data_IF_198178317491
#
_entry.id   IF_198178317491
#
_cell.length_a   1.000
_cell.length_b   1.000
_cell.length_c   1.000
_cell.angle_alpha   90.00
_cell.angle_beta   90.00
_cell.angle_gamma   90.00
#
_symmetry.space_group_name_H-M   'P 1'
#
loop_
_entity.id
_entity.type
_entity.pdbx_description
1 polymer ?
#
# COMPACT_ATOMS: atom_id res chain seq x y z
N UNK A 1 20.43 -0.84 19.48
CA UNK A 1 19.61 -0.52 18.23
C UNK A 1 18.05 -0.49 18.34
N UNK A 2 17.40 0.26 18.02
CA UNK A 2 16.13 -0.47 17.69
C UNK A 2 15.41 -0.80 16.95
N UNK A 3 16.04 -1.25 15.98
CA UNK A 3 15.63 -2.01 14.71
C UNK A 3 17.29 -2.37 13.89
N UNK A 4 17.00 -3.11 13.05
CA UNK A 4 18.32 -3.76 12.09
C UNK A 4 18.23 -2.48 11.12
N UNK A 5 19.87 -2.13 11.17
CA UNK A 5 19.43 -0.64 9.86
C UNK A 5 21.25 -1.08 9.26
N UNK A 6 21.24 -0.72 7.76
CA UNK A 6 22.11 -0.87 7.34
C UNK A 6 23.21 0.03 7.80
N UNK A 7 24.69 -0.24 7.75
CA UNK A 7 25.09 0.85 8.01
C UNK A 7 25.95 1.60 6.58
N UNK A 8 25.96 2.87 6.84
CA UNK A 8 26.63 3.80 5.42
C UNK A 8 27.97 4.16 5.29
N UNK A 9 28.32 4.37 4.07
CA UNK A 9 30.02 4.45 3.85
C UNK A 9 30.13 6.13 4.06
N UNK A 10 29.25 6.37 3.96
CA UNK A 10 29.05 8.28 4.52
C UNK A 10 28.47 8.35 4.77
N UNK A 11 28.13 9.99 5.29
CA UNK A 11 26.86 10.33 6.29
C UNK A 11 25.60 10.59 5.04
N UNK A 12 24.41 9.59 5.05
CA UNK A 12 23.66 10.44 4.43
C UNK A 12 23.81 9.04 2.94
N UNK A 13 24.67 9.01 2.91
CA UNK A 13 25.34 8.22 1.52
C UNK A 13 24.72 7.01 1.05
N UNK A 14 26.12 6.39 0.18
CA UNK A 14 25.80 5.08 0.16
C UNK A 14 25.19 4.15 1.51
N UNK A 15 24.68 2.91 1.05
CA UNK A 15 24.21 1.77 1.51
C UNK A 15 25.55 0.39 1.88
N UNK A 16 25.91 0.19 2.93
CA UNK A 16 26.87 -0.98 3.05
C UNK A 16 26.31 -2.25 3.15
N UNK A 17 26.78 -3.20 3.04
CA UNK A 17 26.26 -4.68 3.17
C UNK A 17 26.65 -4.78 4.98
N UNK A 18 26.77 -4.07 5.70
CA UNK A 18 27.29 -4.61 6.81
C UNK A 18 26.02 -4.09 8.05
N UNK A 19 25.17 -4.80 8.42
CA UNK A 19 24.21 -4.35 9.09
C UNK A 19 24.44 -4.66 10.64
N UNK A 20 23.95 -3.84 11.32
CA UNK A 20 23.48 -3.88 12.52
C UNK A 20 22.29 -4.28 13.40
N UNK A 21 22.16 -5.65 14.22
CA UNK A 21 21.31 -6.15 14.53
C UNK A 21 20.20 -5.72 15.50
N UNK A 22 18.79 -5.46 15.66
CA UNK A 22 18.21 -5.07 16.82
C UNK A 22 18.38 -5.52 18.35
N UNK A 23 18.93 -4.70 18.98
CA UNK A 23 19.40 -5.27 20.27
C UNK A 23 20.80 -5.10 20.32
N UNK A 24 21.88 -4.71 19.22
CA UNK A 24 22.93 -5.03 19.19
C UNK A 24 23.65 -3.81 19.67
N UNK A 25 24.80 -4.24 20.49
CA UNK A 25 25.33 -2.77 21.23
C UNK A 25 26.52 -2.48 19.84
N UNK A 26 27.08 -1.09 19.84
CA UNK A 26 27.75 -0.56 18.50
C UNK A 26 28.40 0.42 19.53
N UNK A 27 30.45 0.15 19.29
CA UNK A 27 30.65 1.52 20.16
C UNK A 27 30.75 2.68 18.68
N UNK A 28 30.15 3.84 19.85
CA UNK A 28 30.33 4.82 18.59
C UNK A 28 31.73 5.43 19.33
N UNK A 29 32.32 6.02 17.87
CA UNK A 29 33.70 6.52 17.99
C UNK A 29 33.55 7.82 18.03
N UNK A 30 32.41 8.65 17.78
CA UNK A 30 32.46 10.40 17.48
C UNK A 30 30.25 10.65 17.08
N UNK A 31 29.91 11.34 17.82
CA UNK A 31 28.80 12.21 17.44
C UNK A 31 29.26 13.60 16.28
N UNK A 32 28.32 13.38 15.74
CA UNK A 32 28.19 14.33 14.45
C UNK A 32 26.71 15.45 14.97
N UNK A 33 27.13 16.53 15.63
CA UNK A 33 25.91 17.43 16.34
C UNK A 33 25.75 18.47 15.18
N UNK A 34 26.33 18.94 14.34
CA UNK A 34 26.26 20.12 12.98
C UNK A 34 25.55 19.60 12.20
N UNK A 35 25.26 17.97 11.64
CA UNK A 35 24.02 17.93 10.87
C UNK A 35 23.00 17.07 11.28
N UNK A 36 22.56 18.10 11.86
CA UNK A 36 21.23 18.31 12.21
C UNK A 36 20.59 18.67 10.92
N UNK A 37 19.56 17.35 10.25
CA UNK A 37 18.67 17.81 8.93
C UNK A 37 17.73 18.53 9.71
N UNK A 38 17.42 19.59 9.43
CA UNK A 38 16.04 20.89 10.03
C UNK A 38 15.01 20.19 8.81
N UNK A 39 15.14 19.55 7.67
CA UNK A 39 13.99 19.11 6.76
C UNK A 39 13.23 17.99 7.39
N UNK A 40 13.95 17.24 7.88
CA UNK A 40 13.52 15.49 8.38
C UNK A 40 13.41 15.44 9.68
N UNK A 41 13.94 16.85 10.78
CA UNK A 41 13.69 16.71 11.95
C UNK A 41 14.47 16.02 12.63
N UNK A 42 15.55 15.42 12.56
CA UNK A 42 16.36 14.18 13.22
C UNK A 42 17.11 13.48 12.48
N UNK A 43 18.87 13.73 12.14
CA UNK A 43 19.27 12.64 11.73
C UNK A 43 20.73 12.92 12.73
N UNK A 44 21.11 12.31 13.93
CA UNK A 44 22.55 12.50 14.56
C UNK A 44 22.98 11.09 13.96
N UNK A 45 24.38 11.86 13.05
CA UNK A 45 25.00 10.69 12.59
C UNK A 45 25.95 9.75 13.75
N UNK A 46 26.12 8.89 13.69
CA UNK A 46 27.10 8.36 14.32
C UNK A 46 28.07 7.36 14.18
N UNK A 47 29.33 7.81 14.41
CA UNK A 47 30.14 7.51 13.34
C UNK A 47 30.95 6.37 14.46
N UNK A 48 30.56 4.89 13.84
CA UNK A 48 30.82 3.35 14.26
C UNK A 48 31.66 3.16 13.75
N UNK A 49 31.76 1.77 14.66
CA UNK A 49 33.23 0.76 13.71
C UNK A 49 33.11 -0.71 13.85
N UNK A 50 32.52 -0.98 12.77
CA UNK A 50 32.83 -2.19 12.87
C UNK A 50 33.64 -3.21 11.67
N UNK A 51 33.46 -4.62 11.80
CA UNK A 51 34.67 -5.40 11.31
C UNK A 51 36.00 -5.05 10.69
N UNK A 52 36.59 -4.24 11.48
CA UNK A 52 37.68 -3.15 11.55
C UNK A 52 37.62 -1.97 10.56
N UNK A 53 36.57 -1.63 9.97
CA UNK A 53 36.35 -0.54 9.15
C UNK A 53 35.21 0.37 10.01
N UNK A 54 35.10 2.10 9.59
CA UNK A 54 33.96 2.88 9.66
C UNK A 54 33.11 2.85 8.65
N UNK A 55 31.84 3.38 9.79
CA UNK A 55 30.85 3.39 8.45
C UNK A 55 30.39 4.68 9.50
N UNK A 56 29.03 5.02 9.14
CA UNK A 56 27.61 5.98 9.55
C UNK A 56 26.72 5.12 9.61
N UNK A 57 25.89 5.34 10.84
CA UNK A 57 24.88 4.66 11.43
C UNK A 57 23.65 6.04 12.03
N UNK A 58 22.94 5.86 11.38
CA UNK A 58 21.40 7.17 11.96
C UNK A 58 21.00 6.73 13.01
N UNK A 59 21.29 8.01 14.01
CA UNK A 59 21.08 8.17 15.19
C UNK A 59 19.50 8.12 15.71
N UNK A 60 18.46 8.19 14.52
CA UNK A 60 17.02 7.88 14.91
C UNK A 60 17.16 6.23 15.32
N UNK A 61 18.07 5.33 15.14
CA UNK A 61 17.47 3.99 15.51
C UNK A 61 18.42 3.58 16.82
N UNK A 62 19.16 4.90 17.29
CA UNK A 62 20.23 4.39 18.17
C UNK A 62 19.14 4.84 19.45
N UNK A 63 19.53 3.90 21.08
CA UNK A 63 19.02 3.71 21.96
C UNK A 63 20.31 3.80 23.31
N UNK A 64 19.90 4.73 24.53
CA UNK A 64 21.20 4.76 25.37
C UNK A 64 21.22 3.51 25.85
N UNK A 65 20.18 1.99 25.78
CA UNK A 65 19.81 0.69 26.52
C UNK A 65 19.19 -0.26 25.50
N UNK A 66 19.93 -1.14 26.02
CA UNK A 66 19.66 -2.72 25.23
C UNK A 66 18.15 -2.71 25.22
N UNK A 67 17.53 -2.81 26.40
CA UNK A 67 16.27 -2.45 27.28
C UNK A 67 15.71 -1.55 26.62
N UNK A 68 15.54 -0.52 26.56
CA UNK A 68 14.65 0.92 25.26
C UNK A 68 14.78 0.01 24.01
N UNK A 69 15.70 -0.23 23.49
CA UNK A 69 16.24 -0.41 22.16
C UNK A 69 14.79 -1.74 22.10
N UNK A 70 15.38 -2.84 22.79
CA UNK A 70 14.19 -3.78 22.60
C UNK A 70 12.77 -3.42 22.68
N UNK A 71 12.34 -2.58 23.79
CA UNK A 71 10.99 -2.32 24.07
C UNK A 71 10.16 -1.82 22.80
N UNK A 72 11.12 -0.86 21.76
CA UNK A 72 10.31 -0.12 20.81
C UNK A 72 9.70 -0.85 19.71
N UNK A 73 10.15 -1.84 19.56
CA UNK A 73 9.45 -3.12 18.27
C UNK A 73 9.28 -4.63 19.08
N UNK A 74 9.03 -4.84 20.42
CA UNK A 74 8.68 -6.00 21.07
C UNK A 74 7.29 -6.69 21.61
N UNK A 75 6.98 -4.90 21.66
CA UNK A 75 5.69 -5.12 22.72
C UNK A 75 4.40 -5.05 21.35
N UNK A 76 3.82 -6.20 21.69
CA UNK A 76 1.95 -5.60 21.03
C UNK A 76 1.86 -4.74 21.71
N UNK A 77 1.86 -3.35 20.98
CA UNK A 77 1.39 -1.95 21.54
C UNK A 77 -0.34 -2.48 21.61
N UNK A 78 -0.81 -2.11 22.58
CA UNK A 78 -2.67 -1.97 22.28
C UNK A 78 -2.30 -0.93 21.33
N UNK A 79 -3.42 -0.66 20.59
CA UNK A 79 -3.80 0.27 19.77
C UNK A 79 -4.17 1.63 19.85
N UNK A 80 -4.55 1.76 21.08
CA UNK A 80 -4.80 3.12 21.99
C UNK A 80 -3.21 3.49 22.56
N UNK A 81 -2.74 2.53 22.73
CA UNK A 81 -1.25 3.27 23.65
C UNK A 81 -0.46 3.33 22.35
N UNK A 82 -0.20 3.01 21.16
CA UNK A 82 0.50 3.74 20.46
C UNK A 82 0.13 4.61 19.72
N UNK A 83 -1.12 5.06 19.30
CA UNK A 83 -1.32 6.48 19.31
C UNK A 83 -0.88 7.72 20.44
N UNK A 84 -1.49 7.03 21.34
CA UNK A 84 -0.51 8.40 22.51
C UNK A 84 0.83 8.29 22.86
N UNK A 85 1.49 7.47 22.33
CA UNK A 85 2.73 7.32 21.99
C UNK A 85 3.53 7.92 20.72
N UNK A 86 2.76 7.97 19.85
CA UNK A 86 2.78 8.50 18.41
C UNK A 86 2.50 9.52 18.41
N UNK A 87 1.65 10.70 19.25
CA UNK A 87 1.58 11.54 19.29
C UNK A 87 2.15 12.36 20.28
N UNK A 88 2.23 12.06 21.54
CA UNK A 88 2.86 12.67 22.50
C UNK A 88 4.19 12.37 22.11
N UNK A 89 4.99 11.84 21.28
CA UNK A 89 6.45 12.07 20.56
C UNK A 89 6.67 13.14 20.07
N UNK A 90 5.70 13.88 19.15
CA UNK A 90 5.86 15.02 18.27
C UNK A 90 5.53 15.40 16.95
N UNK A 91 5.24 14.38 16.42
CA UNK A 91 4.36 14.17 15.18
C UNK A 91 3.01 15.15 15.08
N UNK A 92 2.81 15.50 15.85
CA UNK A 92 1.47 16.65 15.98
C UNK A 92 0.91 16.70 17.68
N UNK A 93 1.55 17.74 17.74
CA UNK A 93 0.78 18.18 19.37
C UNK A 93 -0.46 18.65 19.39
N UNK A 94 -1.03 18.14 18.07
CA UNK A 94 -2.78 18.32 17.58
C UNK A 94 -3.23 16.88 17.60
N UNK A 95 -4.57 16.94 18.63
CA UNK A 95 -5.34 16.23 18.69
C UNK A 95 -6.14 15.00 17.01
N UNK A 96 -5.33 14.45 16.21
CA UNK A 96 -5.52 13.89 14.88
C UNK A 96 -6.17 12.94 15.43
N UNK A 97 -5.49 11.91 15.99
CA UNK A 97 -5.96 10.94 16.52
C UNK A 97 -7.65 10.67 16.94
N UNK A 98 -7.74 11.99 17.40
CA UNK A 98 -9.52 12.03 17.48
C UNK A 98 -10.04 12.50 16.08
N UNK A 99 -9.18 12.79 15.46
CA UNK A 99 -9.96 12.91 13.60
C UNK A 99 -10.01 11.19 13.18
N UNK A 100 -9.44 10.19 13.66
CA UNK A 100 -10.00 8.91 13.54
C UNK A 100 -11.25 8.00 13.68
N UNK A 101 -12.69 8.02 12.80
CA UNK A 101 -13.35 6.93 13.72
C UNK A 101 -13.18 5.30 13.72
N UNK A 102 -12.66 5.41 15.23
CA UNK A 102 -13.05 3.61 15.77
C UNK A 102 -13.86 3.27 15.88
N UNK A 103 -15.10 3.08 15.26
CA UNK A 103 -16.16 3.01 16.32
C UNK A 103 -16.25 1.41 15.22
N UNK A 104 -16.88 0.60 16.04
CA UNK A 104 -16.31 -0.92 15.31
C UNK A 104 -17.61 -1.23 13.94
N UNK A 105 -17.10 -0.86 12.90
CA UNK A 105 -17.57 -1.35 11.57
C UNK A 105 -17.89 -2.92 11.41
N UNK A 106 -19.40 -3.46 11.23
CA UNK A 106 -19.78 -4.70 11.11
C UNK A 106 -19.24 -5.04 9.36
N UNK A 107 -18.79 -6.14 9.33
CA UNK A 107 -18.64 -5.99 7.83
C UNK A 107 -19.69 -7.04 6.86
N UNK A 108 -20.08 -6.38 5.75
CA UNK A 108 -21.43 -7.33 5.47
C UNK A 108 -21.17 -8.39 4.65
N UNK A 109 -21.75 -9.57 4.28
CA UNK A 109 -21.57 -10.83 3.36
C UNK A 109 -23.33 -10.68 2.55
N UNK A 110 -22.55 -10.44 1.27
CA UNK A 110 -23.64 -10.22 0.18
C UNK A 110 -23.79 -11.86 -0.25
N UNK A 111 -25.11 -11.82 -0.33
CA UNK A 111 -25.44 -13.70 -0.53
C UNK A 111 -25.50 -13.59 -2.25
N UNK A 112 -25.88 -12.59 -2.82
CA UNK A 112 -26.09 -12.66 -4.22
C UNK A 112 -24.23 -12.51 -5.18
N UNK A 113 -23.38 -11.98 -4.06
CA UNK A 113 -22.09 -11.61 -4.48
C UNK A 113 -20.98 -12.45 -3.17
N UNK A 114 -21.09 -13.70 -3.57
CA UNK A 114 -20.35 -14.50 -2.57
C UNK A 114 -18.99 -14.82 -2.65
N UNK A 115 -17.78 -13.98 -2.09
CA UNK A 115 -16.48 -14.35 -1.95
C UNK A 115 -15.88 -15.61 -1.86
N UNK A 116 -14.89 -16.09 -2.59
CA UNK A 116 -14.63 -17.18 -2.61
C UNK A 116 -14.03 -17.99 -1.73
N UNK A 117 -14.00 -19.09 -0.45
CA UNK A 117 -13.47 -19.43 1.04
C UNK A 117 -12.37 -18.88 0.75
N UNK A 118 -11.37 -19.46 0.08
CA UNK A 118 -9.88 -19.00 -0.49
C UNK A 118 -9.61 -18.10 -1.74
N UNK A 119 -9.64 -16.97 -1.47
CA UNK A 119 -8.93 -16.15 -2.81
C UNK A 119 -7.96 -16.02 -3.22
N UNK A 120 -6.89 -16.89 -4.58
CA UNK A 120 -5.86 -17.19 -5.19
C UNK A 120 -6.49 -16.31 -6.16
N UNK A 121 -5.54 -15.23 -6.48
CA UNK A 121 -5.84 -14.02 -7.30
C UNK A 121 -4.46 -14.09 -8.54
N UNK A 122 -4.55 -13.31 -9.40
CA UNK A 122 -3.55 -12.58 -10.24
C UNK A 122 -3.66 -11.22 -10.70
N UNK A 123 -2.59 -10.35 -10.26
CA UNK A 123 -2.55 -9.27 -11.21
C UNK A 123 -3.22 -8.95 -13.21
N UNK A 124 -3.98 -7.99 -13.65
CA UNK A 124 -3.79 -8.49 -14.99
C UNK A 124 -4.10 -6.43 -15.49
N UNK A 125 -3.18 -6.98 -15.89
CA UNK A 125 -2.67 -5.31 -17.06
C UNK A 125 -4.22 -5.00 -17.88
N UNK A 126 -4.48 -4.20 -18.21
CA UNK A 126 -5.35 -3.32 -19.35
C UNK A 126 -4.82 -4.50 -20.62
N UNK A 127 -3.85 -4.60 -20.84
CA UNK A 127 -3.04 -5.32 -21.98
C UNK A 127 -3.63 -6.29 -22.17
N UNK A 128 -3.07 -6.99 -21.07
CA UNK A 128 -2.92 -9.04 -20.22
C UNK A 128 -4.64 -9.13 -20.77
N UNK A 129 -5.79 -8.05 -20.18
CA UNK A 129 -6.78 -8.51 -19.87
C UNK A 129 -7.63 -8.41 -21.36
N UNK A 130 -7.52 -7.77 -22.13
CA UNK A 130 -7.99 -7.57 -23.58
C UNK A 130 -7.14 -9.08 -24.56
N UNK A 131 -5.82 -9.36 -24.40
CA UNK A 131 -5.19 -9.73 -24.92
C UNK A 131 -5.07 -11.16 -24.99
N UNK A 132 -5.11 -11.42 -23.55
CA UNK A 132 -4.85 -13.23 -22.90
C UNK A 132 -5.24 -13.69 -22.18
N UNK A 133 -7.38 -13.37 -22.26
CA UNK A 133 -8.25 -14.12 -21.94
C UNK A 133 -8.06 -15.74 -21.85
N UNK A 134 -7.75 -15.71 -23.27
CA UNK A 134 -8.47 -17.31 -23.09
C UNK A 134 -6.67 -18.25 -22.49
N UNK A 135 -5.68 -17.13 -21.78
CA UNK A 135 -4.35 -17.92 -21.44
C UNK A 135 -4.38 -17.90 -20.12
N UNK A 136 -5.10 -16.57 -19.61
CA UNK A 136 -5.79 -16.75 -17.86
C UNK A 136 -6.28 -17.58 -17.17
N UNK A 137 -8.02 -17.92 -18.55
CA UNK A 137 -8.92 -18.43 -17.89
C UNK A 137 -8.32 -20.31 -17.71
N UNK A 138 -6.94 -20.39 -18.04
CA UNK A 138 -6.45 -21.37 -18.37
C UNK A 138 -5.59 -22.05 -17.06
N UNK A 139 -5.65 -20.98 -16.35
CA UNK A 139 -3.98 -20.75 -15.07
C UNK A 139 -4.80 -21.65 -13.94
N UNK A 140 -4.19 -22.86 -13.58
CA UNK A 140 -4.53 -23.56 -12.30
C UNK A 140 -4.20 -22.92 -11.62
N UNK A 141 -5.32 -23.39 -10.13
CA UNK A 141 -5.26 -23.15 -8.57
C UNK A 141 -5.35 -21.43 -8.65
N UNK A 142 -5.71 -20.85 -9.86
CA UNK A 142 -6.25 -19.20 -9.58
C UNK A 142 -8.16 -19.00 -9.80
N UNK A 143 -8.91 -18.30 -8.81
CA UNK A 143 -9.95 -18.50 -8.54
C UNK A 143 -10.47 -16.92 -9.01
N UNK A 144 -9.43 -15.79 -9.25
CA UNK A 144 -9.64 -14.76 -8.40
C UNK A 144 -8.66 -14.18 -9.85
N UNK A 145 -9.31 -12.85 -11.04
CA UNK A 145 -8.48 -11.80 -11.21
C UNK A 145 -8.91 -10.67 -10.92
N UNK A 146 -7.66 -10.01 -11.14
CA UNK A 146 -7.59 -8.34 -10.17
C UNK A 146 -7.14 -7.29 -11.53
N UNK A 147 -8.33 -7.27 -12.63
CA UNK A 147 -8.35 -6.38 -13.38
C UNK A 147 -7.68 -4.76 -13.50
N UNK A 148 -6.87 -4.35 -14.00
CA UNK A 148 -6.72 -2.91 -13.62
C UNK A 148 -7.50 -1.84 -14.84
N UNK A 149 -8.97 -1.47 -13.93
CA UNK A 149 -9.40 -0.49 -14.44
C UNK A 149 -9.31 0.93 -14.65
N UNK A 150 -8.31 1.25 -13.79
CA UNK A 150 -7.39 2.73 -13.84
C UNK A 150 -6.62 2.57 -13.81
N UNK A 151 -5.27 2.69 -14.17
CA UNK A 151 -4.23 2.96 -14.25
C UNK A 151 -3.29 3.53 -13.36
N UNK A 152 -1.88 3.71 -12.82
CA UNK A 152 -1.31 5.48 -12.45
C UNK A 152 -0.75 6.19 -12.93
N UNK A 153 -0.95 6.31 -14.44
CA UNK A 153 -1.33 7.35 -15.42
C UNK A 153 -2.30 7.97 -15.40
N UNK A 154 -3.51 7.51 -15.03
CA UNK A 154 -5.08 7.89 -15.15
C UNK A 154 -5.56 7.32 -15.79
N UNK A 155 -5.18 6.36 -17.02
CA UNK A 155 -5.77 5.62 -18.05
C UNK A 155 -7.16 4.76 -17.59
N UNK A 156 -8.27 5.04 -18.45
CA UNK A 156 -9.16 4.52 -17.76
C UNK A 156 -9.63 3.36 -19.05
N UNK A 157 -9.68 1.49 -18.51
CA UNK A 157 -9.53 0.40 -19.65
C UNK A 157 -10.54 0.79 -20.56
N UNK A 158 -11.94 1.35 -19.95
CA UNK A 158 -12.82 1.36 -20.87
C UNK A 158 -13.60 2.53 -21.09
N UNK A 159 -14.59 3.19 -22.17
CA UNK A 159 -15.02 4.32 -22.26
C UNK A 159 -15.95 4.96 -21.49
N UNK A 160 -15.49 5.14 -20.26
CA UNK A 160 -16.11 5.88 -19.16
C UNK A 160 -17.00 6.90 -19.04
N UNK A 161 -18.56 6.91 -18.63
CA UNK A 161 -18.99 8.26 -18.70
C UNK A 161 -18.14 8.87 -17.83
N UNK A 162 -18.27 8.42 -16.62
CA UNK A 162 -17.55 9.13 -15.22
C UNK A 162 -16.43 10.35 -15.60
N UNK A 163 -15.87 9.88 -16.84
CA UNK A 163 -14.49 10.79 -17.13
C UNK A 163 -15.25 12.02 -17.96
N UNK A 164 -15.87 11.97 -18.54
CA UNK A 164 -16.69 12.83 -18.97
C UNK A 164 -17.02 14.21 -18.09
N UNK A 165 -17.58 13.63 -16.73
CA UNK A 165 -18.18 14.73 -15.68
C UNK A 165 -17.06 15.86 -15.32
N UNK A 166 -16.05 14.25 -14.75
CA UNK A 166 -14.56 15.38 -14.14
C UNK A 166 -13.25 15.92 -14.94
N UNK A 167 -12.97 15.30 -16.53
CA UNK A 167 -11.87 15.52 -17.30
C UNK A 167 -12.38 15.74 -18.37
N UNK A 168 -11.68 16.88 -19.13
CA UNK A 168 -11.92 17.30 -20.53
C UNK A 168 -12.11 16.33 -21.54
N UNK A 169 -13.13 16.45 -22.29
CA UNK A 169 -13.82 15.54 -23.88
C UNK A 169 -12.58 15.20 -24.52
N UNK A 170 -11.10 15.85 -24.28
CA UNK A 170 -9.67 15.79 -24.74
C UNK A 170 -8.63 14.57 -23.92
N UNK A 171 -9.56 14.20 -23.08
CA UNK A 171 -8.68 13.95 -21.77
C UNK A 171 -7.95 12.39 -22.34
N UNK A 172 -6.93 12.29 -21.44
CA UNK A 172 -6.25 11.13 -22.17
C UNK A 172 -6.95 9.60 -21.29
N UNK A 173 -7.59 9.85 -20.18
CA UNK A 173 -8.47 9.17 -19.72
C UNK A 173 -9.40 8.47 -20.81
N UNK A 174 -9.59 9.52 -21.41
CA UNK A 174 -11.28 9.10 -22.46
C UNK A 174 -10.53 8.78 -23.72
N UNK A 175 -9.37 8.95 -23.95
CA UNK A 175 -8.94 8.77 -25.30
C UNK A 175 -8.20 7.67 -25.61
N UNK A 176 -7.57 7.31 -24.54
CA UNK A 176 -6.78 5.88 -24.65
C UNK A 176 -7.84 4.58 -24.02
N UNK A 177 -9.14 4.86 -23.83
CA UNK A 177 -9.92 3.49 -24.01
C UNK A 177 -10.14 3.11 -24.57
N UNK A 178 -9.47 1.16 -23.75
CA UNK A 178 -9.36 -0.33 -24.76
C UNK A 178 -10.33 -0.57 -24.87
N UNK A 179 -11.40 -0.61 -24.53
CA UNK A 179 -12.93 -1.71 -24.79
C UNK A 179 -13.86 -1.10 -24.55
N UNK A 180 -15.39 -0.74 -24.83
CA UNK A 180 -16.68 -0.53 -24.55
C UNK A 180 -17.05 -1.32 -23.19
N UNK A 181 -17.63 -0.45 -22.70
CA UNK A 181 -18.69 -0.77 -21.64
C UNK A 181 -19.09 -2.11 -21.94
N UNK A 182 -19.77 -2.17 -23.01
CA UNK A 182 -20.61 -3.32 -23.51
C UNK A 182 -19.82 -4.42 -23.86
N UNK A 183 -18.79 -4.34 -24.03
CA UNK A 183 -17.69 -5.61 -24.49
C UNK A 183 -16.98 -5.93 -23.31
N UNK A 184 -16.55 -5.12 -22.33
CA UNK A 184 -16.17 -5.05 -20.96
C UNK A 184 -16.94 -5.89 -19.79
N UNK A 185 -18.26 -5.66 -20.03
CA UNK A 185 -19.55 -6.11 -19.09
C UNK A 185 -19.58 -7.78 -19.89
N UNK A 186 -19.64 -7.84 -20.89
CA UNK A 186 -19.65 -9.33 -21.66
C UNK A 186 -18.59 -10.66 -21.28
N UNK A 187 -17.42 -9.46 -21.06
CA UNK A 187 -15.97 -10.11 -20.59
C UNK A 187 -15.83 -10.45 -19.35
N UNK A 188 -16.57 -10.13 -18.48
CA UNK A 188 -16.35 -10.24 -17.13
C UNK A 188 -17.69 -11.04 -16.52
N UNK A 189 -18.70 -11.06 -17.07
CA UNK A 189 -19.99 -12.02 -17.52
C UNK A 189 -19.18 -13.40 -17.73
N UNK A 190 -18.86 -13.54 -18.92
CA UNK A 190 -17.84 -15.02 -19.04
C UNK A 190 -16.60 -15.64 -17.96
N UNK A 191 -16.06 -14.31 -17.74
CA UNK A 191 -15.18 -14.96 -16.49
C UNK A 191 -16.37 -15.30 -15.28
N UNK A 192 -16.84 -14.59 -14.72
CA UNK A 192 -18.05 -15.30 -13.78
C UNK A 192 -18.75 -16.45 -13.73
N UNK A 193 -19.20 -16.76 -15.40
CA UNK A 193 -19.57 -18.14 -15.65
C UNK A 193 -18.72 -19.42 -15.76
N UNK A 194 -17.25 -18.64 -15.98
CA UNK A 194 -16.09 -19.65 -15.55
C UNK A 194 -15.75 -19.72 -14.06
N UNK A 195 -16.67 -19.63 -13.25
CA UNK A 195 -15.99 -19.22 -11.71
C UNK A 195 -14.95 -18.28 -10.91
N UNK A 196 -14.79 -17.41 -11.93
CA UNK A 196 -14.00 -16.72 -11.64
C UNK A 196 -14.64 -15.50 -10.96
N UNK A 197 -13.68 -14.93 -9.73
CA UNK A 197 -14.24 -13.62 -9.00
C UNK A 197 -13.45 -12.84 -9.51
N UNK A 198 -13.78 -11.89 -9.66
CA UNK A 198 -13.16 -10.43 -10.37
C UNK A 198 -13.16 -9.06 -9.72
N UNK A 199 -12.19 -9.01 -9.78
CA UNK A 199 -11.99 -7.41 -8.96
C UNK A 199 -11.47 -6.63 -9.92
N UNK A 200 -12.29 -5.13 -9.51
CA UNK A 200 -11.87 -3.89 -10.54
C UNK A 200 -10.87 -3.53 -9.49
N UNK A 201 -9.30 -3.03 -9.81
CA UNK A 201 -8.24 -2.41 -9.36
C UNK A 201 -8.30 -1.02 -9.89
N UNK A 202 -8.14 0.32 -9.01
CA UNK A 202 -8.47 1.49 -9.79
C UNK A 202 -7.35 2.14 -8.43
N UNK A 203 -6.39 2.38 -9.44
CA UNK A 203 -5.57 3.81 -8.80
C UNK A 203 -5.85 4.90 -8.36
N UNK A 204 -5.72 5.23 -7.23
CA UNK A 204 -6.79 6.45 -6.71
C UNK A 204 -6.09 7.81 -6.28
N UNK A 205 -5.19 8.31 -5.46
CA UNK A 205 -4.44 9.01 -5.98
C UNK A 205 -3.10 9.41 -6.46
N UNK A 206 -2.92 8.08 -7.38
CA UNK A 206 -1.55 8.89 -8.40
C UNK A 206 -2.06 8.40 -9.82
N UNK A 207 -2.34 9.67 -10.16
CA UNK A 207 -3.11 9.83 -11.85
C UNK A 207 -2.87 11.56 -12.26
N UNK A 208 -2.22 11.18 -12.60
CA UNK A 208 -1.27 12.32 -13.66
C UNK A 208 -2.42 13.55 -14.71
N UNK A 209 -3.41 12.49 -15.42
CA UNK A 209 -4.17 12.54 -15.91
C UNK A 209 -5.27 13.81 -15.22
N UNK A 210 -5.84 13.25 -13.84
CA UNK A 210 -6.85 14.21 -13.08
C UNK A 210 -6.27 15.39 -13.17
N UNK A 211 -4.75 15.26 -12.47
CA UNK A 211 -3.89 16.12 -11.83
C UNK A 211 -3.48 17.59 -12.37
N UNK A 212 -3.43 17.09 -13.71
CA UNK A 212 -2.95 18.05 -15.14
C UNK A 212 -3.98 19.14 -15.32
N UNK A 213 -5.71 18.26 -15.31
CA UNK A 213 -6.90 19.06 -15.31
C UNK A 213 -7.72 19.13 -14.36
N UNK A 214 -6.97 19.24 -13.56
CA UNK A 214 -7.30 20.10 -11.65
C UNK A 214 -6.40 19.77 -11.00
N UNK A 215 -5.81 21.02 -11.73
CA UNK A 215 -4.23 21.33 -10.45
C UNK A 215 -4.45 21.86 -9.18
N UNK A 216 -6.01 22.84 -8.84
CA UNK A 216 -6.53 23.40 -7.90
C UNK A 216 -6.58 22.08 -7.02
N UNK A 217 -7.22 20.94 -7.09
CA UNK A 217 -7.64 19.48 -6.48
C UNK A 217 -5.93 18.79 -6.14
N UNK A 218 -4.70 19.32 -6.63
CA UNK A 218 -3.84 18.49 -6.72
C UNK A 218 -2.74 18.86 -6.18
N UNK A 219 -1.49 18.11 -6.02
CA UNK A 219 -0.40 18.71 -4.74
C UNK A 219 0.26 19.92 -6.04
N UNK A 220 0.58 20.71 -5.75
CA UNK A 220 1.36 21.79 -5.71
C UNK A 220 2.45 22.65 -4.95
N UNK A 221 2.81 22.82 -5.83
CA UNK A 221 3.81 24.25 -5.06
C UNK A 221 3.00 25.54 -4.45
N UNK A 222 3.69 26.54 -3.34
CA UNK A 222 2.96 27.41 -2.62
C UNK A 222 2.56 28.64 -3.63
N UNK A 223 3.03 28.09 -4.99
CA UNK A 223 2.73 29.18 -6.10
C UNK A 223 1.84 29.00 -6.55
N UNK A 224 0.92 27.35 -6.62
CA UNK A 224 0.32 26.79 -7.31
C UNK A 224 0.69 26.30 -8.38
N UNK A 225 1.45 26.08 -8.33
CA UNK A 225 2.41 25.53 -9.63
C UNK A 225 2.19 23.96 -9.61
N UNK A 226 1.68 22.66 -10.45
CA UNK A 226 1.66 21.49 -10.30
C UNK A 226 3.58 20.88 -10.36
N UNK A 227 3.32 19.96 -9.09
CA UNK A 227 4.35 19.24 -8.81
C UNK A 227 4.21 17.77 -9.20
N UNK A 228 5.43 17.49 -10.04
CA UNK A 228 5.92 16.08 -10.00
C UNK A 228 6.50 15.90 -8.95
N UNK A 229 6.04 14.10 -8.09
CA UNK A 229 6.73 14.03 -7.02
C UNK A 229 6.89 12.11 -7.46
N UNK A 230 7.79 11.57 -7.04
CA UNK A 230 7.67 10.43 -7.83
C UNK A 230 7.67 9.75 -8.51
N UNK A 231 7.95 10.46 -9.84
CA UNK A 231 8.09 10.69 -11.38
C UNK A 231 6.80 10.90 -11.54
N UNK A 232 5.52 11.49 -11.19
CA UNK A 232 4.43 11.68 -11.72
C UNK A 232 3.44 13.12 -10.87
N UNK A 233 2.64 13.19 -11.12
CA UNK A 233 1.13 14.22 -10.85
C UNK A 233 0.50 13.55 -9.87
N UNK A 234 0.33 14.33 -8.70
CA UNK A 234 -0.85 13.49 -7.76
C UNK A 234 -1.89 14.37 -7.30
N UNK A 235 -3.07 13.79 -7.92
CA UNK A 235 -4.35 14.67 -7.03
C UNK A 235 -4.47 14.65 -5.48
N UNK A 236 -4.28 15.62 -4.89
CA UNK A 236 -4.52 15.72 -3.17
C UNK A 236 -5.24 14.58 -2.79
N UNK A 237 -5.00 13.78 -1.72
CA UNK A 237 -6.12 13.09 -0.96
C UNK A 237 -7.11 13.88 -0.40
N UNK A 238 -6.67 15.21 0.10
CA UNK A 238 -7.57 16.06 0.44
C UNK A 238 -8.84 16.05 -0.21
N UNK A 239 -8.88 16.16 -1.40
CA UNK A 239 -9.64 16.67 -2.85
C UNK A 239 -10.81 15.89 -2.38
N UNK A 240 -11.70 16.57 -2.03
CA UNK A 240 -13.78 15.98 -2.11
C UNK A 240 -13.54 15.75 -3.65
N UNK A 241 -13.51 16.07 -4.52
CA UNK A 241 -13.50 16.08 -5.73
C UNK A 241 -12.91 14.69 -6.63
N UNK A 242 -11.61 14.68 -5.92
CA UNK A 242 -10.89 13.62 -6.38
C UNK A 242 -11.30 12.32 -5.80
N UNK A 243 -11.65 12.29 -4.51
CA UNK A 243 -12.84 11.28 -3.82
C UNK A 243 -13.64 10.88 -4.79
N UNK A 244 -14.53 11.92 -5.02
CA UNK A 244 -16.22 11.43 -6.07
C UNK A 244 -15.60 11.05 -7.00
N UNK A 245 -14.70 11.70 -7.50
CA UNK A 245 -14.18 11.11 -9.17
C UNK A 245 -14.13 9.15 -9.05
N UNK A 246 -12.99 9.01 -8.38
CA UNK A 246 -12.75 7.96 -8.10
C UNK A 246 -13.93 6.65 -7.27
N UNK A 247 -14.37 7.72 -6.63
CA UNK A 247 -16.01 6.93 -6.02
C UNK A 247 -17.04 6.40 -7.04
N UNK A 248 -16.99 7.26 -7.87
CA UNK A 248 -18.30 7.04 -8.83
C UNK A 248 -17.70 6.25 -10.39
N UNK A 249 -15.96 5.78 -10.85
CA UNK A 249 -15.48 5.60 -11.72
C UNK A 249 -15.67 3.64 -10.65
N UNK A 250 -15.45 3.41 -8.97
CA UNK A 250 -15.90 2.75 -8.62
C UNK A 250 -17.39 2.22 -8.71
N UNK A 251 -18.34 3.06 -8.51
CA UNK A 251 -19.79 2.71 -8.79
C UNK A 251 -20.30 1.89 -10.35
N UNK A 252 -19.22 2.59 -11.34
CA UNK A 252 -19.31 2.18 -12.63
C UNK A 252 -19.11 0.51 -13.07
N UNK A 253 -18.23 0.32 -12.60
CA UNK A 253 -17.20 -0.85 -12.58
C UNK A 253 -18.04 -1.92 -11.63
N UNK A 254 -18.64 -1.65 -10.29
CA UNK A 254 -19.71 -2.26 -9.87
C UNK A 254 -20.99 -2.49 -10.97
N UNK A 255 -21.77 -1.61 -11.77
CA UNK A 255 -22.51 -1.91 -12.61
C UNK A 255 -22.36 -2.97 -13.88
N UNK A 256 -21.19 -2.59 -14.27
CA UNK A 256 -20.16 -3.47 -15.10
C UNK A 256 -20.21 -5.05 -14.94
N UNK A 257 -20.54 -5.05 -13.67
CA UNK A 257 -20.79 -6.92 -13.05
C UNK A 257 -19.38 -7.26 -12.13
N UNK A 258 -18.44 -6.60 -11.48
CA UNK A 258 -17.11 -6.52 -10.35
C UNK A 258 -17.76 -7.02 -9.56
N UNK A 259 -16.87 -8.11 -9.18
CA UNK A 259 -17.92 -8.50 -7.45
C UNK A 259 -16.84 -7.34 -6.50
N UNK A 260 -15.98 -7.01 -6.60
CA UNK A 260 -14.92 -5.83 -5.48
C UNK A 260 -14.39 -4.86 -6.14
N UNK A 261 -13.77 -3.98 -5.55
CA UNK A 261 -13.38 -2.63 -5.92
C UNK A 261 -12.48 -2.50 -5.14
N UNK A 262 -11.24 -2.99 -5.78
CA UNK A 262 -9.63 -2.68 -5.15
C UNK A 262 -9.34 -1.17 -5.05
N UNK A 263 -9.12 -0.67 -4.12
CA UNK A 263 -8.36 0.91 -4.18
C UNK A 263 -6.72 0.38 -3.82
N UNK A 264 -5.75 0.90 -5.26
CA UNK A 264 -4.84 1.12 -4.69
C UNK A 264 -3.97 2.23 -4.89
N UNK A 265 -3.03 2.98 -4.57
CA UNK A 265 -2.70 4.27 -4.36
C UNK A 265 -3.80 5.15 -3.47
N UNK A 266 -4.07 4.58 -2.47
CA UNK A 266 -5.17 5.08 -1.70
C UNK A 266 -4.00 5.84 -0.30
N UNK A 267 -3.49 6.92 -0.96
CA UNK A 267 -2.42 7.40 0.18
C UNK A 267 -1.72 8.78 -0.17
N UNK A 268 -0.99 9.14 0.82
CA UNK A 268 0.11 10.59 -0.12
C UNK A 268 0.93 9.72 -0.30
N UNK A 269 1.72 10.50 -1.20
CA UNK A 269 3.28 10.24 -1.79
C UNK A 269 3.97 10.10 -0.73
N UNK A 270 4.93 9.02 -0.74
CA UNK A 270 5.77 8.53 0.04
C UNK A 270 6.87 9.82 -0.15
N UNK A 271 7.62 9.53 1.41
CA UNK A 271 8.95 10.45 1.38
C UNK A 271 8.31 11.93 1.25
N UNK A 272 7.82 12.17 0.72
CA UNK A 272 7.01 14.07 1.29
C UNK A 272 7.32 14.72 3.19
N UNK A 273 7.70 13.81 4.12
CA UNK A 273 7.89 14.54 5.25
C UNK A 273 8.80 15.65 5.01
N UNK A 274 9.94 15.17 4.10
CA UNK A 274 11.15 16.53 4.05
C UNK A 274 10.78 17.72 3.25
N UNK A 275 9.89 17.40 2.42
CA UNK A 275 9.42 18.95 1.46
C UNK A 275 8.60 19.36 1.81
N UNK A 276 6.94 18.56 3.21
CA UNK A 276 6.02 19.13 3.19
C UNK A 276 5.84 20.48 3.57
N UNK A 277 6.88 21.68 4.00
CA UNK A 277 6.92 22.56 3.93
C UNK A 277 7.20 23.70 2.64
N UNK A 278 7.71 22.93 2.05
CA UNK A 278 7.00 23.45 -0.23
C UNK A 278 6.35 22.78 -0.71
N UNK A 279 5.45 22.00 -0.38
CA UNK A 279 4.04 21.00 -0.54
C UNK A 279 2.88 21.97 -0.05
N UNK A 280 2.06 22.03 -1.35
CA UNK A 280 0.70 22.96 -0.87
C UNK A 280 -0.30 20.99 -1.56
N UNK A 281 -1.08 20.46 -0.01
CA UNK A 281 -1.77 19.59 -0.01
C UNK A 281 -3.58 20.08 -0.24
N UNK A 282 -3.80 21.17 -0.48
CA UNK A 282 -4.77 21.73 -0.14
C UNK A 282 -5.64 21.79 0.81
N UNK A 283 -5.17 20.90 1.80
CA UNK A 283 -5.90 20.96 3.00
C UNK A 283 -7.18 21.61 3.89
N UNK A 284 -7.84 21.87 3.05
CA UNK A 284 -9.42 22.89 3.57
C UNK A 284 -9.92 22.34 4.63
N UNK A 285 -10.10 20.95 4.90
CA UNK A 285 -10.74 20.63 6.48
C UNK A 285 -9.65 20.11 7.30
N UNK A 286 -8.43 20.74 7.31
CA UNK A 286 -7.71 20.62 8.54
C UNK A 286 -7.78 18.38 9.00
N UNK A 287 -7.24 18.23 8.24
CA UNK A 287 -7.65 16.51 8.50
C UNK A 287 -5.99 16.29 8.74
N UNK A 288 -5.92 15.00 9.15
CA UNK A 288 -4.18 14.53 8.91
C UNK A 288 -4.53 13.67 8.28
N UNK A 289 -3.02 13.10 7.49
CA UNK A 289 -3.53 12.41 6.25
C UNK A 289 -4.19 10.75 7.04
N UNK A 290 -3.94 10.43 7.53
CA UNK A 290 -4.63 9.28 8.17
C UNK A 290 -6.09 9.25 8.41
N UNK A 291 -6.55 10.14 8.84
CA UNK A 291 -8.02 10.58 8.63
C UNK A 291 -8.55 10.99 7.45
N UNK A 292 -7.97 11.42 5.85
CA UNK A 292 -8.56 11.91 5.25
C UNK A 292 -8.25 10.61 4.45
N UNK A 293 -7.33 9.36 4.69
CA UNK A 293 -7.64 8.57 3.73
C UNK A 293 -8.90 7.67 4.49
N UNK A 294 -9.05 7.03 5.84
CA UNK A 294 -10.42 6.87 6.48
C UNK A 294 -11.39 7.08 5.98
N UNK A 295 -11.36 8.64 6.12
CA UNK A 295 -12.78 9.13 5.47
C UNK A 295 -13.42 8.80 3.89
N UNK A 296 -12.15 9.02 2.98
CA UNK A 296 -11.90 8.15 1.46
C UNK A 296 -12.93 7.00 1.71
N UNK A 297 -12.51 5.92 2.11
CA UNK A 297 -12.47 4.96 2.36
C UNK A 297 -14.05 4.80 3.03
N UNK A 298 -14.62 5.57 4.58
CA UNK A 298 -15.97 5.51 4.59
C UNK A 298 -16.67 5.93 3.63
N UNK A 299 -16.57 6.90 2.58
CA UNK A 299 -17.12 7.33 1.80
C UNK A 299 -17.54 6.46 0.51
N UNK A 300 -16.20 5.71 0.13
CA UNK A 300 -16.36 4.70 -0.80
C UNK A 300 -17.11 3.38 -0.08
N UNK A 301 -16.98 3.16 0.74
CA UNK A 301 -18.08 1.75 1.48
C UNK A 301 -19.52 2.67 1.42
N UNK A 302 -19.43 3.44 1.94
CA UNK A 302 -21.50 4.18 2.00
C UNK A 302 -21.71 3.84 0.73
N UNK A 303 -21.16 4.38 -0.41
CA UNK A 303 -21.58 4.80 -1.77
C UNK A 303 -21.68 3.20 -2.64
N UNK A 304 -20.62 2.11 -2.24
CA UNK A 304 -20.18 1.07 -2.72
C UNK A 304 -21.22 -0.30 -1.94
N UNK A 305 -21.70 0.35 -0.85
CA UNK A 305 -22.69 -1.15 -0.32
C UNK A 305 -23.79 -1.19 -0.57
N UNK A 306 -24.44 -0.19 -1.31
CA UNK A 306 -26.30 -0.63 -1.89
C UNK A 306 -25.58 -1.28 -3.16
N UNK A 307 -24.97 -1.17 -3.56
CA UNK A 307 -24.31 -2.30 -4.81
C UNK A 307 -24.55 -3.58 -4.56
N UNK A 308 -23.90 -3.64 -3.40
CA UNK A 308 -23.39 -5.28 -2.98
C UNK A 308 -22.04 -5.69 -3.21
N UNK A 309 -21.09 -4.80 -3.62
CA UNK A 309 -19.72 -5.26 -3.70
C UNK A 309 -18.84 -4.90 -2.79
N UNK A 310 -17.79 -5.40 -2.72
CA UNK A 310 -16.73 -5.11 -1.67
C UNK A 310 -16.35 -4.05 -1.64
N UNK A 311 -15.23 -3.93 -0.58
CA UNK A 311 -14.33 -2.70 -0.80
C UNK A 311 -12.94 -3.37 0.09
N UNK A 312 -12.25 -3.14 -1.07
CA UNK A 312 -10.60 -3.22 -0.66
C UNK A 312 -9.65 -2.39 -0.94
N UNK A 313 -8.74 -2.27 0.28
CA UNK A 313 -7.56 -1.27 -0.10
C UNK A 313 -6.59 -1.92 0.12
N UNK A 314 -5.42 -1.39 -1.15
CA UNK A 314 -4.03 -1.50 -0.54
C UNK A 314 -3.22 -1.08 -0.06
N UNK A 315 -2.06 -1.95 0.25
CA UNK A 315 -1.52 -0.78 1.83
C UNK A 315 -0.29 -1.41 1.49
N UNK A 316 0.87 -0.15 1.79
CA UNK A 316 2.12 -0.22 1.86
C UNK A 316 2.51 -1.68 2.84
N UNK A 317 3.59 -2.50 2.96
CA UNK A 317 4.24 -2.85 4.08
C UNK A 317 4.80 -2.02 5.28
N UNK A 318 5.08 -0.91 5.20
CA UNK A 318 6.30 -0.29 6.03
C UNK A 318 5.34 0.34 6.89
N UNK A 319 4.40 1.19 6.71
CA UNK A 319 3.15 1.51 7.88
C UNK A 319 2.73 0.30 8.68
N UNK A 320 3.28 -0.94 8.40
CA UNK A 320 2.78 -1.76 9.40
C UNK A 320 3.49 -2.50 10.20
N UNK A 321 4.78 -2.08 9.17
CA UNK A 321 6.26 -2.71 9.97
C UNK A 321 6.25 -1.60 10.92
N UNK A 322 6.39 -0.54 10.58
CA UNK A 322 6.60 0.47 11.65
C UNK A 322 5.59 1.12 12.88
N UNK A 323 4.02 0.50 12.61
CA UNK A 323 2.81 0.49 13.41
C UNK A 323 2.63 2.43 13.04
N UNK A 324 3.04 2.73 12.54
CA UNK A 324 2.19 4.59 12.03
C UNK A 324 1.88 4.68 10.54
N UNK A 325 1.54 5.89 10.25
CA UNK A 325 0.98 5.75 9.04
C UNK A 325 2.21 6.58 7.85
N UNK A 326 3.17 6.70 8.45
CA UNK A 326 4.72 6.66 7.70
C UNK A 326 4.34 8.03 6.92
N UNK A 327 3.65 8.94 7.25
CA UNK A 327 3.33 10.25 6.67
C UNK A 327 2.71 10.63 5.54
N UNK A 328 2.05 8.76 4.89
CA UNK A 328 1.24 9.13 3.46
C UNK A 328 -0.03 8.61 4.02
N UNK A 329 -0.41 8.55 5.61
CA UNK A 329 -2.10 8.37 5.67
C UNK A 329 -2.28 6.94 5.71
N UNK A 330 -1.81 5.89 5.33
CA UNK A 330 -1.90 4.65 5.47
C UNK A 330 -1.65 4.17 7.12
N UNK A 331 -2.62 4.06 7.94
CA UNK A 331 -2.60 3.84 9.19
C UNK A 331 -3.84 2.06 9.50
N UNK A 332 -3.12 0.85 9.28
CA UNK A 332 -4.08 0.02 9.00
C UNK A 332 -5.12 -0.69 10.62
N UNK A 333 -5.41 0.04 11.26
CA UNK A 333 -6.28 -0.01 11.87
C UNK A 333 -7.66 0.93 11.97
N UNK A 334 -6.90 1.82 11.19
CA UNK A 334 -8.17 3.31 10.92
C UNK A 334 -8.79 2.18 9.53
N UNK A 335 -8.07 1.85 8.60
CA UNK A 335 -8.21 1.46 7.39
C UNK A 335 -8.99 -0.34 7.27
N UNK A 336 -8.41 -1.05 8.44
CA UNK A 336 -9.12 -2.43 8.25
C UNK A 336 -10.16 -1.97 8.91
N UNK A 337 -10.46 -1.23 9.74
CA UNK A 337 -11.76 -1.03 10.63
C UNK A 337 -12.89 -0.64 9.71
N UNK A 338 -12.34 -0.25 8.31
CA UNK A 338 -13.82 0.34 7.37
C UNK A 338 -14.10 -0.85 6.36
N UNK A 339 -13.11 -0.90 5.63
CA UNK A 339 -12.74 -1.62 4.16
C UNK A 339 -12.95 -3.19 4.60
N UNK A 340 -13.55 -3.98 3.63
CA UNK A 340 -13.96 -5.34 3.69
C UNK A 340 -12.55 -6.03 3.63
N UNK A 341 -11.94 -5.71 2.97
CA UNK A 341 -10.68 -6.91 2.67
C UNK A 341 -9.45 -5.28 2.44
N UNK A 342 -8.34 -5.97 3.61
CA UNK A 342 -6.97 -4.98 3.74
C UNK A 342 -6.14 -5.54 2.62
N UNK A 343 -5.36 -5.07 1.71
CA UNK A 343 -4.38 -5.96 1.10
C UNK A 343 -2.92 -5.07 1.01
N UNK A 344 -2.68 -6.21 2.26
CA UNK A 344 -0.88 -5.73 1.87
C UNK A 344 0.20 -5.73 1.13
N UNK A 345 0.97 -5.26 0.68
CA UNK A 345 2.28 -5.07 -0.23
C UNK A 345 3.77 -5.38 0.55
N UNK A 346 3.77 -6.75 0.63
CA UNK A 346 5.17 -7.09 1.26
C UNK A 346 6.08 -7.67 0.53
N UNK A 347 6.43 -6.75 -0.48
CA UNK A 347 7.27 -7.34 -1.71
C UNK A 347 8.77 -7.79 -0.76
N UNK A 348 9.54 -8.48 -1.41
CA UNK A 348 10.39 -9.32 -0.65
C UNK A 348 11.90 -8.02 -0.55
N UNK A 349 12.07 -7.59 -1.62
CA UNK A 349 12.78 -6.38 -2.17
C UNK A 349 12.78 -4.88 -1.43
N UNK A 350 11.28 -5.18 -1.44
CA UNK A 350 11.27 -3.54 -0.29
C UNK A 350 11.64 -3.85 1.52
N UNK A 351 12.29 -4.70 1.30
CA UNK A 351 12.88 -4.96 3.22
C UNK A 351 14.51 -5.07 2.80
N UNK A 352 14.56 -4.45 3.88
CA UNK A 352 16.53 -4.18 4.03
C UNK A 352 17.03 -5.20 4.60
N UNK A 353 18.40 -6.08 3.78
CA UNK A 353 18.99 -6.94 4.75
C UNK A 353 19.15 -6.69 6.02
N UNK A 354 18.85 -7.73 7.10
CA UNK A 354 18.63 -7.76 8.28
C UNK A 354 16.88 -7.42 8.87
N UNK A 355 16.10 -7.08 8.13
CA UNK A 355 14.10 -6.51 8.10
C UNK A 355 14.05 -8.32 9.27
N UNK A 356 12.92 -8.14 9.68
CA UNK A 356 12.57 -9.24 10.88
C UNK A 356 13.88 -9.87 11.62
N UNK A 357 15.27 -9.72 11.55
CA UNK A 357 15.94 -10.62 12.24
C UNK A 357 16.41 -11.39 10.88
N UNK A 358 16.04 -11.46 9.85
CA UNK A 358 16.56 -11.98 8.39
C UNK A 358 17.64 -11.39 7.94
N UNK A 359 18.61 -12.13 7.62
CA UNK A 359 20.29 -11.48 6.67
C UNK A 359 19.19 -11.14 5.18
N UNK A 360 19.26 -11.91 4.53
CA UNK A 360 18.31 -11.40 3.34
C UNK A 360 17.23 -11.61 2.84
N UNK A 361 15.69 -11.37 3.22
CA UNK A 361 14.37 -10.86 3.09
C UNK A 361 14.23 -11.54 1.59
N UNK A 362 14.86 -11.15 0.73
CA UNK A 362 14.45 -11.55 -0.57
C UNK A 362 15.67 -13.32 -0.81
N UNK A 363 16.55 -13.57 -0.20
CA UNK A 363 16.71 -15.23 -0.55
C UNK A 363 15.74 -15.60 0.80
N UNK A 364 15.01 -15.50 1.65
CA UNK A 364 13.94 -15.87 2.73
C UNK A 364 12.59 -15.74 2.53
N UNK A 365 11.82 -16.40 1.39
CA UNK A 365 10.76 -15.62 1.14
C UNK A 365 9.22 -16.28 2.08
N UNK A 366 9.46 -17.90 2.57
CA UNK A 366 8.93 -17.96 3.71
C UNK A 366 8.97 -17.57 4.91
N UNK A 367 10.18 -17.26 5.78
CA UNK A 367 10.93 -16.54 6.68
C UNK A 367 10.19 -14.65 6.77
N UNK A 368 10.98 -14.02 5.89
CA UNK A 368 10.06 -12.82 5.77
C UNK A 368 8.64 -12.27 5.73
N UNK A 369 7.79 -13.44 4.75
CA UNK A 369 6.54 -13.21 4.98
C UNK A 369 5.57 -13.53 6.20
N UNK A 370 6.31 -14.73 6.75
CA UNK A 370 5.54 -14.98 8.34
C UNK A 370 5.59 -14.14 9.00
N UNK A 371 6.91 -13.53 9.00
CA UNK A 371 7.26 -12.56 10.17
C UNK A 371 6.57 -11.37 10.02
N UNK A 372 6.00 -10.69 8.11
CA UNK A 372 5.25 -9.45 8.32
C UNK A 372 4.02 -9.75 8.40
N UNK A 373 3.71 -10.94 8.21
CA UNK A 373 1.94 -11.63 8.40
C UNK A 373 1.62 -11.82 10.18
N UNK A 374 2.54 -11.73 10.88
CA UNK A 374 2.66 -11.93 12.51
C UNK A 374 2.51 -10.77 13.02
N UNK A 375 3.49 -9.39 12.35
CA UNK A 375 3.05 -8.10 12.62
C UNK A 375 1.29 -7.58 12.53
N UNK A 376 1.27 -8.11 10.97
CA UNK A 376 -0.42 -7.38 10.58
C UNK A 376 -1.12 -7.88 11.56
N UNK A 377 -1.09 -9.49 11.99
CA UNK A 377 -1.86 -10.33 12.87
C UNK A 377 -2.22 -9.72 14.30
N UNK A 378 -1.08 -9.24 15.01
CA UNK A 378 -1.22 -8.77 16.22
C UNK A 378 -2.00 -7.40 15.71
N UNK A 379 -1.81 -6.45 14.86
CA UNK A 379 -2.73 -5.26 15.12
C UNK A 379 -3.89 -5.71 14.31
N UNK A 380 -4.46 -6.52 13.42
CA UNK A 380 -5.18 -6.71 13.38
C UNK A 380 -6.64 -7.30 14.20
N UNK A 381 -5.54 -8.02 15.35
CA UNK A 381 -6.02 -8.41 16.75
C UNK A 381 -6.98 -7.36 17.99
N UNK A 382 -6.38 -6.03 17.51
CA UNK A 382 -7.23 -4.91 18.24
C UNK A 382 -8.05 -4.11 17.45
N UNK A 383 -9.03 -4.58 16.42
CA UNK A 383 -10.29 -4.16 15.67
C UNK A 383 -11.33 -5.26 16.13
N UNK A 384 -12.21 -5.04 17.13
CA UNK A 384 -13.17 -5.47 17.04
C UNK A 384 -14.34 -6.81 15.60
N UNK A 385 -13.75 -5.57 14.40
CA UNK A 385 -14.29 -6.18 13.47
C UNK A 385 -13.66 -6.34 12.47
N UNK A 386 -12.26 -6.59 12.11
CA UNK A 386 -11.05 -6.41 11.00
C UNK A 386 -11.73 -6.67 9.79
N UNK A 387 -11.10 -6.22 8.44
CA UNK A 387 -11.41 -6.35 7.33
C UNK A 387 -10.58 -8.27 7.02
N UNK A 388 -10.91 -8.48 6.18
CA UNK A 388 -10.59 -9.63 5.71
C UNK A 388 -9.02 -9.70 5.01
N UNK A 389 -7.77 -10.20 5.55
CA UNK A 389 -6.42 -9.97 5.07
C UNK A 389 -6.32 -10.32 3.81
N UNK A 390 -5.73 -10.00 3.12
CA UNK A 390 -5.17 -10.72 1.52
C UNK A 390 -4.37 -9.99 1.15
N UNK A 391 -3.55 -10.36 1.35
CA UNK A 391 -1.33 -9.90 0.92
C UNK A 391 -1.35 -10.17 -0.76
N UNK A 392 -0.80 -9.68 -1.11
CA UNK A 392 0.07 -9.34 -2.02
C UNK A 392 0.99 -9.83 -2.07
N UNK A 393 1.62 -11.04 -3.29
CA UNK A 393 2.93 -11.65 -2.77
C UNK A 393 3.49 -11.07 -4.02
N UNK A 394 5.14 -11.47 -4.05
CA UNK A 394 5.88 -10.90 -5.19
C UNK A 394 5.73 -12.09 -6.19
N UNK A 395 5.20 -11.48 -7.40
CA UNK A 395 5.24 -12.29 -8.87
C UNK A 395 7.35 -12.03 -9.57
N UNK A 396 7.25 -10.87 -9.53
CA UNK A 396 8.42 -10.66 -10.17
C UNK A 396 10.01 -10.85 -9.80
N UNK A 397 10.96 -11.21 -10.05
CA UNK A 397 12.64 -10.99 -9.78
C UNK A 397 12.51 -12.45 -8.79
N UNK A 398 11.22 -13.74 -9.08
CA UNK A 398 11.22 -14.68 -7.76
C UNK A 398 10.93 -15.71 -9.00
N UNK A 399 11.12 -17.21 -8.55
CA UNK A 399 10.57 -18.43 -8.86
C UNK A 399 9.18 -18.66 -8.23
N UNK A 400 9.09 -20.13 -8.94
CA UNK A 400 7.91 -20.75 -8.43
C UNK A 400 8.52 -21.47 -7.24
N UNK A 401 8.93 -21.54 -6.75
CA UNK A 401 9.72 -21.99 -5.63
C UNK A 401 9.34 -20.95 -4.37
N UNK A 402 9.72 -19.87 -4.75
CA UNK A 402 9.68 -18.67 -4.22
C UNK A 402 8.15 -18.47 -3.65
N UNK A 403 7.47 -17.96 -5.21
CA UNK A 403 6.21 -18.19 -4.85
C UNK A 403 5.82 -18.90 -3.88
N UNK A 404 6.05 -20.54 -3.84
CA UNK A 404 5.17 -21.52 -3.02
C UNK A 404 5.72 -21.34 -1.64
N UNK A 405 7.01 -21.03 -1.35
CA UNK A 405 7.52 -20.54 0.41
C UNK A 405 6.38 -19.28 0.08
N UNK A 406 6.42 -18.36 -0.31
CA UNK A 406 5.50 -17.33 -0.07
C UNK A 406 3.87 -17.95 0.50
N UNK A 407 3.21 -18.61 -0.50
CA UNK A 407 2.07 -19.23 -0.37
C UNK A 407 1.81 -20.06 1.40
N UNK A 408 3.00 -20.89 0.97
CA UNK A 408 3.41 -21.42 2.54
C UNK A 408 3.25 -21.13 3.93
N UNK A 409 3.89 -19.65 3.87
CA UNK A 409 3.71 -18.96 5.05
C UNK A 409 2.39 -18.45 5.13
N UNK A 410 1.82 -17.46 4.26
CA UNK A 410 0.28 -16.86 4.31
C UNK A 410 -0.46 -18.34 5.10
N UNK A 411 -0.48 -19.61 4.81
CA UNK A 411 -1.12 -21.10 5.10
C UNK A 411 -0.88 -21.60 6.61
N UNK A 412 0.39 -21.01 7.06
CA UNK A 412 0.93 -21.74 8.28
C UNK A 412 0.50 -20.51 9.17
N UNK A 413 0.42 -18.97 8.82
CA UNK A 413 0.08 -17.95 9.82
C UNK A 413 -1.57 -18.20 9.34
N UNK A 414 -2.43 -18.80 8.99
CA UNK A 414 -4.02 -18.60 9.00
C UNK A 414 -4.72 -18.22 7.88
N UNK A 415 -3.47 -17.25 7.08
CA UNK A 415 -4.16 -16.03 6.31
C UNK A 415 -3.80 -16.64 4.96
N UNK A 416 -4.59 -17.84 3.95
CA UNK A 416 -4.30 -18.35 2.83
C UNK A 416 -4.71 -17.52 1.92
N UNK A 417 -5.37 -16.19 2.11
CA UNK A 417 -5.55 -15.70 0.38
C UNK A 417 -4.76 -15.01 0.05
N UNK A 418 -4.62 -14.79 -1.09
CA UNK A 418 -3.56 -14.25 -1.42
C UNK A 418 -3.60 -13.46 -2.71
N UNK A 419 -2.75 -12.38 -3.57
CA UNK A 419 -2.79 -12.14 -4.59
C UNK A 419 -1.45 -11.80 -5.53
N UNK A 420 -0.72 -12.44 -6.25
CA UNK A 420 0.11 -11.99 -7.28
C UNK A 420 0.27 -11.18 -8.35
N UNK A 421 1.32 -10.26 -8.18
CA UNK A 421 1.84 -8.91 -8.31
C UNK A 421 3.11 -9.32 -9.51
N UNK A 422 2.15 -8.76 -10.84
CA UNK A 422 3.42 -8.89 -12.29
C UNK A 422 2.63 -7.67 -12.61
N UNK A 423 4.04 -6.62 -12.42
CA UNK A 423 3.08 -5.32 -13.01
C UNK A 423 3.03 -5.33 -15.06
N UNK A 424 3.96 -6.26 -15.60
CA UNK A 424 3.62 -6.58 -17.18
C UNK A 424 2.40 -7.16 -17.28
N UNK A 425 2.41 -8.53 -16.31
CA UNK A 425 1.62 -9.60 -16.01
C UNK A 425 2.07 -10.77 -18.06
N UNK A 426 3.34 -10.43 -18.10
CA UNK A 426 3.33 -11.00 -19.60
C UNK A 426 2.95 -12.31 -19.14
N UNK A 427 2.55 -13.13 -20.26
CA UNK A 427 2.90 -14.46 -20.11
C UNK A 427 4.07 -15.56 -20.19
N UNK A 428 5.08 -14.86 -20.00
CA UNK A 428 6.46 -15.43 -19.82
C UNK A 428 6.93 -15.35 -18.32
N UNK A 429 6.59 -14.33 -17.88
CA UNK A 429 6.62 -14.06 -16.39
C UNK A 429 5.46 -14.73 -15.76
N UNK A 430 4.28 -15.24 -15.87
CA UNK A 430 3.36 -16.10 -15.23
C UNK A 430 3.41 -17.59 -15.54
N UNK A 431 4.44 -17.95 -16.66
CA UNK A 431 5.16 -19.22 -17.07
C UNK A 431 5.88 -19.29 -16.14
N UNK A 432 6.28 -18.80 -15.79
CA UNK A 432 8.13 -18.84 -14.92
C UNK A 432 7.52 -19.45 -13.09
N UNK A 433 6.28 -18.65 -12.90
CA UNK A 433 6.14 -18.80 -11.72
C UNK A 433 4.99 -19.58 -11.57
N UNK A 434 3.93 -20.26 -12.40
CA UNK A 434 2.75 -20.62 -11.87
C UNK A 434 2.54 -21.89 -11.40
N UNK A 435 3.54 -22.64 -11.30
CA UNK A 435 3.35 -24.03 -10.75
C UNK A 435 4.00 -24.03 -9.13
N UNK A 436 4.12 -22.52 -8.86
CA UNK A 436 4.27 -22.17 -7.13
C UNK A 436 2.64 -21.67 -6.70
N UNK A 437 2.05 -21.89 -7.82
CA UNK A 437 0.27 -21.61 -7.01
C UNK A 437 -0.19 -22.69 -6.61
#
# INVERSE_FOLDING_TARGET
MSTVEDLREEKGGKLSKVIVKKGEKVKVESIDQKDWDKDTGQIRWYKVKKQNKTYYLSGAYVESSRKLALKKYDQAISYSTYWDDYYKDGYSKDAYASQIDYKPIKKEIYKENLMPKHVKSIHVSMDNFINNQKYIEKLKNINTIIVETKNDEGSVLYASDVCKDYLSDSSQATNNAMISKKDLTKIIKEYKKKGFYCVSRIVTFKDAVFAMENPKESLTDHSGNLVVYNDQYWPSAYSRKAWMYNVELAKECADLGFNEIQFDYVRFPDGTASANSKLNFHNTYKESKAAAIQGFLQYAKEELSPKHVYVAADMFAWPIVACDDQDIGQFLPAIANVVDIICPMPYLDHFSNGSFNIDDPVEKPYDTLYAFTKISDEQLKSIKYPAKYRTWIQGYNIDADGVKQEIKALKDTNYPDYMVWLASGDKKDIDRIKSGF
#
